data_IF_632683629440
#
_entry.id   IF_632683629440
#
_cell.length_a   1.000
_cell.length_b   1.000
_cell.length_c   1.000
_cell.angle_alpha   90.00
_cell.angle_beta   90.00
_cell.angle_gamma   90.00
#
_symmetry.space_group_name_H-M   'P 1'
#
loop_
_entity.id
_entity.type
_entity.pdbx_description
1 polymer ?
#
# COMPACT_ATOMS: atom_id res chain seq x y z
N UNK A 1 -6.40 20.67 -12.50
CA UNK A 1 -5.33 19.78 -13.86
C UNK A 1 -5.96 17.80 -13.22
N UNK A 2 -6.89 17.36 -13.74
CA UNK A 2 -7.79 16.32 -13.54
C UNK A 2 -6.83 14.97 -13.93
N UNK A 3 -6.55 14.13 -13.27
CA UNK A 3 -5.87 12.52 -13.43
C UNK A 3 -6.70 11.62 -13.46
N UNK A 4 -7.34 10.48 -14.75
CA UNK A 4 -8.12 9.68 -13.89
C UNK A 4 -6.92 8.14 -13.97
N UNK A 5 -6.84 7.87 -12.89
CA UNK A 5 -5.80 6.74 -12.49
C UNK A 5 -6.33 5.38 -12.65
N UNK A 6 -6.03 4.18 -12.74
CA UNK A 6 -6.50 2.82 -12.24
C UNK A 6 -5.71 2.10 -12.34
N UNK A 7 -5.85 0.99 -11.34
CA UNK A 7 -5.11 0.26 -10.72
C UNK A 7 -5.99 -0.96 -10.72
N UNK A 8 -4.81 -2.10 -11.64
CA UNK A 8 -5.44 -3.40 -11.23
C UNK A 8 -4.53 -4.58 -11.08
N UNK A 9 -3.07 -3.58 -9.88
CA UNK A 9 -2.16 -4.59 -10.08
C UNK A 9 -2.52 -5.79 -9.18
N UNK A 10 -2.89 -6.16 -8.55
CA UNK A 10 -3.35 -7.45 -7.30
C UNK A 10 -4.62 -8.00 -7.65
N UNK A 11 -5.42 -7.48 -6.34
CA UNK A 11 -6.71 -8.23 -6.45
C UNK A 11 -7.98 -6.73 -6.09
N UNK A 12 -7.41 -6.00 -6.39
CA UNK A 12 -8.13 -4.95 -6.28
C UNK A 12 -8.41 -4.27 -7.66
N UNK A 13 -9.47 -3.68 -8.17
CA UNK A 13 -9.74 -2.84 -9.79
C UNK A 13 -10.19 -1.77 -8.95
N UNK A 14 -9.54 -0.58 -9.13
CA UNK A 14 -10.26 1.24 -9.13
C UNK A 14 -9.41 1.33 -10.34
N UNK A 15 -10.97 2.44 -9.76
CA UNK A 15 -10.78 4.11 -10.52
C UNK A 15 -10.70 4.94 -10.05
N UNK A 16 -9.91 6.11 -10.22
CA UNK A 16 -10.22 6.99 -9.79
C UNK A 16 -10.07 8.66 -10.12
N UNK A 17 -10.78 9.48 -9.73
CA UNK A 17 -10.66 11.35 -10.51
C UNK A 17 -10.01 11.84 -8.92
N UNK A 18 -8.63 12.23 -9.24
CA UNK A 18 -7.62 13.14 -8.68
C UNK A 18 -7.70 14.64 -9.14
N UNK A 19 -8.01 15.77 -8.41
CA UNK A 19 -7.58 17.17 -9.27
C UNK A 19 -6.23 17.38 -8.29
N UNK A 20 -5.30 18.48 -9.00
CA UNK A 20 -3.96 18.72 -8.50
C UNK A 20 -3.19 17.74 -7.77
N UNK A 21 -3.55 16.34 -8.23
CA UNK A 21 -2.48 15.62 -7.30
C UNK A 21 -2.87 15.21 -6.15
N UNK A 22 -3.67 15.73 -4.90
CA UNK A 22 -4.11 16.10 -4.12
C UNK A 22 -6.05 15.80 -3.54
N UNK A 23 -6.55 16.51 -4.11
CA UNK A 23 -7.69 16.34 -4.11
C UNK A 23 -9.12 15.32 -5.00
N UNK A 24 -9.20 14.26 -4.19
CA UNK A 24 -10.02 13.39 -4.73
C UNK A 24 -11.10 13.49 -5.29
N UNK A 25 -11.82 13.29 -6.52
CA UNK A 25 -12.80 13.97 -6.52
C UNK A 25 -13.71 12.64 -6.73
N UNK A 26 -13.16 11.33 -6.92
CA UNK A 26 -13.87 9.77 -7.16
C UNK A 26 -12.67 8.98 -6.90
N UNK A 27 -13.37 8.19 -6.33
CA UNK A 27 -12.41 6.63 -5.97
C UNK A 27 -13.39 5.49 -5.76
N UNK A 28 -13.11 4.56 -6.90
CA UNK A 28 -13.96 3.65 -6.62
C UNK A 28 -13.23 2.45 -6.99
N UNK A 29 -13.55 1.53 -5.86
CA UNK A 29 -12.71 0.22 -5.84
C UNK A 29 -13.68 -0.97 -5.95
N UNK A 30 -13.02 -2.12 -6.23
CA UNK A 30 -14.36 -3.09 -6.46
C UNK A 30 -13.08 -4.09 -5.97
N UNK A 31 -12.85 -4.67 -4.56
CA UNK A 31 -12.52 -5.45 -4.08
C UNK A 31 -12.38 -6.81 -4.28
N UNK A 32 -11.93 -7.84 -4.61
CA UNK A 32 -11.68 -9.63 -5.09
C UNK A 32 -11.52 -10.06 -3.66
N UNK A 33 -11.29 -9.73 -2.25
CA UNK A 33 -11.60 -10.18 -0.84
C UNK A 33 -11.97 -11.22 -1.08
N UNK A 34 -13.01 -11.13 -1.02
CA UNK A 34 -14.33 -12.48 -0.57
C UNK A 34 -14.29 -13.86 -1.72
N UNK A 35 -13.69 -13.66 -3.02
CA UNK A 35 -13.36 -14.26 -3.67
C UNK A 35 -12.48 -14.98 -3.49
N UNK A 36 -10.87 -14.71 -3.38
CA UNK A 36 -9.58 -15.03 -2.56
C UNK A 36 -9.68 -15.87 -1.14
N UNK A 37 -10.57 -15.21 -0.31
CA UNK A 37 -10.81 -16.06 0.65
C UNK A 37 -11.04 -17.05 0.88
N UNK A 38 -12.16 -17.79 -0.14
CA UNK A 38 -12.13 -19.11 -0.45
C UNK A 38 -10.85 -19.83 -0.65
N UNK A 39 -9.72 -18.81 -1.21
CA UNK A 39 -8.58 -20.00 -1.45
C UNK A 39 -7.40 -19.92 -0.69
N UNK A 40 -7.72 -18.65 0.59
CA UNK A 40 -6.74 -18.43 2.08
C UNK A 40 -5.82 -17.44 1.02
N UNK A 41 -5.98 -16.72 -0.53
CA UNK A 41 -4.87 -15.71 -0.81
C UNK A 41 -5.20 -15.74 -1.86
N UNK A 42 -4.75 -14.74 -2.42
CA UNK A 42 -4.94 -14.71 -4.30
C UNK A 42 -4.09 -15.13 -5.02
N UNK A 43 -5.14 -15.67 -6.06
CA UNK A 43 -4.78 -16.44 -7.26
C UNK A 43 -4.88 -15.88 -8.39
N UNK A 44 -3.72 -15.69 -8.87
CA UNK A 44 -3.62 -14.81 -10.31
C UNK A 44 -4.48 -14.73 -11.38
N UNK A 45 -4.53 -16.03 -11.99
CA UNK A 45 -6.05 -16.15 -13.13
C UNK A 45 -6.98 -15.93 -12.32
N UNK A 46 -7.57 -16.03 -11.46
CA UNK A 46 -8.64 -15.46 -10.79
C UNK A 46 -8.93 -14.45 -10.81
N UNK A 47 -7.95 -13.90 -10.10
CA UNK A 47 -7.84 -11.99 -10.31
C UNK A 47 -8.02 -11.22 -11.64
N UNK A 48 -6.94 -12.12 -12.78
CA UNK A 48 -7.14 -11.42 -13.42
C UNK A 48 -8.64 -11.19 -14.31
N UNK A 49 -8.84 -12.36 -14.67
CA UNK A 49 -10.38 -12.70 -14.92
C UNK A 49 -11.58 -11.78 -14.23
N UNK A 50 -11.32 -11.49 -13.15
CA UNK A 50 -12.38 -10.92 -12.75
C UNK A 50 -12.41 -9.51 -13.16
N UNK A 51 -10.89 -8.75 -12.76
CA UNK A 51 -10.79 -7.68 -13.22
C UNK A 51 -10.91 -7.30 -15.02
N UNK A 52 -10.85 -8.30 -16.01
CA UNK A 52 -11.96 -7.90 -17.54
C UNK A 52 -13.20 -7.62 -16.89
N UNK A 53 -14.04 -8.30 -15.89
CA UNK A 53 -15.45 -7.92 -15.55
C UNK A 53 -15.73 -6.88 -14.86
N UNK A 54 -14.69 -6.19 -13.83
CA UNK A 54 -15.41 -5.24 -13.42
C UNK A 54 -14.84 -3.74 -13.90
N UNK A 55 -13.79 -3.37 -14.54
CA UNK A 55 -12.70 -2.87 -15.18
C UNK A 55 -13.40 -1.22 -15.63
N UNK A 56 -14.98 -2.03 -16.71
CA UNK A 56 -15.19 -1.07 -17.23
C UNK A 56 -16.47 -0.11 -15.90
N UNK A 57 -17.01 -1.50 -15.81
CA UNK A 57 -18.19 -0.68 -14.48
C UNK A 57 -17.53 0.28 -13.63
N UNK A 58 -16.33 0.17 -13.03
CA UNK A 58 -15.95 0.80 -12.23
C UNK A 58 -14.98 2.24 -12.74
N UNK A 59 -14.51 2.01 -14.23
CA UNK A 59 -14.16 3.38 -14.59
C UNK A 59 -15.63 4.13 -14.81
N UNK A 60 -16.51 3.49 -15.63
CA UNK A 60 -17.91 3.77 -15.59
C UNK A 60 -18.54 4.79 -14.38
N UNK A 61 -18.34 4.55 -13.35
CA UNK A 61 -18.78 5.08 -12.38
C UNK A 61 -17.92 5.88 -11.09
N UNK A 62 -16.16 5.71 -11.65
CA UNK A 62 -15.63 7.09 -11.83
C UNK A 62 -15.99 7.93 -12.24
N UNK A 63 -16.10 8.02 -13.29
CA UNK A 63 -16.15 9.27 -14.21
C UNK A 63 -17.47 9.57 -14.27
N UNK A 64 -18.37 9.12 -13.70
CA UNK A 64 -20.15 9.79 -13.53
C UNK A 64 -19.95 11.19 -12.96
N UNK A 65 -21.14 11.86 -14.28
CA UNK A 65 -21.21 13.22 -14.16
C UNK A 65 -20.01 14.30 -14.61
N UNK A 66 -18.71 13.40 -15.26
CA UNK A 66 -17.52 14.47 -15.45
C UNK A 66 -17.67 14.34 -17.28
N UNK A 67 -17.69 15.45 -17.98
CA UNK A 67 -16.80 15.28 -19.03
C UNK A 67 -15.55 15.02 -19.20
N UNK A 68 -15.05 13.80 -20.51
CA UNK A 68 -13.54 13.45 -20.78
C UNK A 68 -12.98 14.60 -21.77
N UNK A 69 -13.34 16.18 -21.59
CA UNK A 69 -13.16 17.33 -21.86
C UNK A 69 -12.66 17.45 -20.50
N UNK A 70 -12.66 17.23 -19.50
CA UNK A 70 -12.01 18.22 -18.46
C UNK A 70 -11.04 16.92 -17.43
N UNK A 71 -10.75 15.82 -18.19
CA UNK A 71 -9.95 15.02 -17.74
C UNK A 71 -8.68 15.26 -18.42
N UNK A 72 -7.46 15.84 -17.91
CA UNK A 72 -6.05 16.02 -18.38
C UNK A 72 -5.23 14.96 -18.56
N UNK A 73 -5.34 13.50 -18.26
CA UNK A 73 -4.56 12.22 -18.45
C UNK A 73 -4.72 11.20 -17.82
N UNK A 74 -4.42 10.09 -18.23
CA UNK A 74 -4.55 8.59 -17.76
C UNK A 74 -3.36 8.25 -17.17
N UNK A 75 -3.38 7.89 -15.98
CA UNK A 75 -2.16 7.14 -15.40
C UNK A 75 -2.75 5.41 -14.77
N UNK A 76 -2.04 4.77 -15.01
CA UNK A 76 -1.97 3.49 -14.78
C UNK A 76 -0.58 2.53 -14.36
N UNK A 77 -0.98 1.74 -13.30
CA UNK A 77 -0.25 0.95 -12.45
C UNK A 77 0.40 -0.30 -13.59
N UNK A 78 1.53 -0.16 -14.06
CA UNK A 78 2.26 -0.71 -14.86
C UNK A 78 3.21 -1.88 -14.41
N UNK A 79 3.47 -1.83 -12.73
CA UNK A 79 4.47 -2.85 -12.37
C UNK A 79 4.66 -2.03 -10.85
N UNK A 80 5.13 -2.62 -10.09
CA UNK A 80 5.07 -4.02 -9.77
C UNK A 80 3.70 -5.09 -9.76
N UNK A 81 3.52 -6.14 -9.78
CA UNK A 81 2.33 -6.51 -9.66
C UNK A 81 2.21 -8.07 -10.57
N UNK A 82 0.96 -8.51 -10.36
CA UNK A 82 0.46 -9.78 -11.21
C UNK A 82 0.29 -9.29 -12.71
N UNK A 83 1.42 -10.14 -13.07
CA UNK A 83 1.46 -9.71 -14.72
C UNK A 83 0.20 -9.96 -15.38
N UNK A 84 -1.02 -10.48 -15.50
CA UNK A 84 -2.32 -10.46 -16.05
C UNK A 84 -3.37 -9.74 -15.62
N UNK A 85 -3.53 -9.74 -14.25
CA UNK A 85 -4.24 -8.50 -13.75
C UNK A 85 -3.47 -6.58 -14.28
N UNK A 86 -2.14 -6.56 -14.38
CA UNK A 86 -1.69 -5.13 -15.05
C UNK A 86 -1.72 -4.95 -16.25
N UNK A 87 -1.91 -6.31 -17.11
CA UNK A 87 -2.06 -6.24 -18.43
C UNK A 87 -3.92 -5.69 -18.96
N UNK A 88 -4.79 -5.71 -18.27
CA UNK A 88 -6.36 -5.79 -17.96
C UNK A 88 -6.01 -3.89 -17.69
N UNK A 89 -5.60 -3.57 -17.10
CA UNK A 89 -5.49 -1.91 -16.47
C UNK A 89 -4.67 -1.38 -17.37
N UNK A 90 -3.63 -1.95 -18.24
CA UNK A 90 -2.73 -0.99 -19.12
C UNK A 90 -3.18 -0.85 -20.01
N UNK A 91 -3.88 -2.05 -20.82
CA UNK A 91 -4.44 -2.26 -22.05
C UNK A 91 -5.75 -1.24 -22.17
N UNK A 92 -6.53 -1.20 -21.41
CA UNK A 92 -7.93 -0.24 -21.00
C UNK A 92 -7.51 0.95 -20.88
N UNK A 93 -6.36 1.56 -20.30
CA UNK A 93 -5.55 2.90 -20.40
C UNK A 93 -4.91 3.26 -21.47
N UNK A 94 -4.52 2.84 -21.99
CA UNK A 94 -3.95 2.65 -23.72
C UNK A 94 -5.05 2.91 -24.43
N UNK A 95 -6.11 1.83 -24.72
CA UNK A 95 -7.08 2.34 -25.09
C UNK A 95 -8.06 3.56 -24.98
N UNK A 96 -8.42 4.26 -23.50
CA UNK A 96 -8.75 5.43 -23.34
C UNK A 96 -8.23 6.41 -23.93
N UNK A 97 -6.91 6.46 -23.39
CA UNK A 97 -5.63 7.41 -24.21
C UNK A 97 -5.99 8.15 -25.52
N UNK A 98 -5.64 6.60 -25.79
CA UNK A 98 -6.05 6.44 -27.79
C UNK A 98 -7.16 7.29 -27.83
N UNK A 99 -8.20 7.01 -27.50
CA UNK A 99 -9.69 7.64 -28.38
C UNK A 99 -9.83 8.70 -27.61
N UNK A 100 -9.29 9.54 -26.57
CA UNK A 100 -9.61 10.58 -25.87
C UNK A 100 -8.44 11.43 -25.91
N UNK A 101 -7.45 11.18 -26.55
CA UNK A 101 -6.23 11.73 -26.83
C UNK A 101 -5.80 12.15 -26.20
N UNK A 102 -5.68 11.88 -24.57
CA UNK A 102 -4.87 12.19 -23.49
C UNK A 102 -3.49 11.17 -23.37
N UNK A 103 -2.85 12.09 -22.99
CA UNK A 103 -1.56 11.46 -21.96
C UNK A 103 -1.76 10.21 -21.38
N UNK A 104 -1.09 9.53 -22.15
CA UNK A 104 -0.71 8.13 -21.22
C UNK A 104 0.43 8.44 -20.07
N UNK A 105 0.26 7.59 -18.44
CA UNK A 105 1.11 7.74 -17.65
C UNK A 105 1.20 6.56 -16.51
N UNK A 106 2.36 5.55 -16.97
CA UNK A 106 2.88 4.49 -16.19
C UNK A 106 3.17 4.91 -15.16
N UNK A 107 2.78 4.15 -13.79
CA UNK A 107 2.82 4.42 -12.76
C UNK A 107 3.84 3.07 -11.99
N UNK A 108 4.79 3.31 -11.18
CA UNK A 108 5.21 2.20 -10.51
C UNK A 108 4.59 2.08 -9.20
N UNK A 109 3.54 0.53 -8.67
CA UNK A 109 2.55 0.51 -8.14
C UNK A 109 2.92 1.19 -6.34
N UNK A 110 4.33 1.26 -5.96
CA UNK A 110 5.18 1.07 -4.59
C UNK A 110 5.21 3.03 -5.05
N UNK A 111 5.56 3.54 -5.96
CA UNK A 111 5.53 4.76 -5.67
C UNK A 111 3.78 5.34 -5.78
N UNK A 112 3.27 4.95 -6.11
CA UNK A 112 1.50 5.19 -5.97
C UNK A 112 1.11 5.14 -4.72
N UNK A 113 1.45 4.56 -3.76
CA UNK A 113 1.98 4.06 -2.53
C UNK A 113 2.30 5.15 -1.53
N UNK A 114 3.38 5.54 -1.87
CA UNK A 114 4.02 6.77 -1.21
C UNK A 114 2.74 7.98 -1.43
N UNK A 115 2.19 8.18 -2.49
CA UNK A 115 1.83 9.54 -2.88
C UNK A 115 0.75 9.57 -2.45
N UNK A 116 -0.13 8.44 -1.77
CA UNK A 116 -1.76 8.38 -0.76
C UNK A 116 -1.03 9.32 -0.08
N UNK A 117 0.15 9.87 1.08
CA UNK A 117 0.24 10.82 1.63
C UNK A 117 -0.04 12.37 1.17
N UNK A 118 -0.25 12.56 -0.14
CA UNK A 118 -0.66 13.80 -0.59
C UNK A 118 -1.88 13.98 -0.82
N UNK A 119 -3.04 12.59 -1.03
CA UNK A 119 -4.12 12.88 -1.56
C UNK A 119 -5.13 13.39 0.64
N UNK A 120 -6.13 14.17 -0.19
CA UNK A 120 -6.99 14.89 0.80
C UNK A 120 -8.55 14.17 0.88
N UNK A 121 -8.45 13.63 2.01
CA UNK A 121 -9.63 12.86 2.19
C UNK A 121 -10.93 14.02 1.43
N UNK A 122 -12.03 12.83 1.02
CA UNK A 122 -13.20 13.92 0.26
C UNK A 122 -13.73 14.32 1.53
N UNK A 123 -14.78 15.28 1.31
CA UNK A 123 -15.81 16.07 1.76
C UNK A 123 -16.60 15.06 2.73
N UNK A 124 -17.04 14.12 1.94
CA UNK A 124 -18.23 12.62 2.44
C UNK A 124 -17.41 11.69 3.29
N UNK A 125 -16.39 11.41 3.32
CA UNK A 125 -16.04 10.91 4.29
C UNK A 125 -14.97 11.88 5.47
N UNK A 126 -15.81 12.46 6.17
CA UNK A 126 -15.62 13.01 7.53
C UNK A 126 -15.20 11.68 8.27
N UNK A 127 -13.96 12.16 9.11
CA UNK A 127 -13.47 11.11 10.16
C UNK A 127 -14.75 11.41 11.39
N UNK A 128 -14.63 9.91 12.20
CA UNK A 128 -15.48 10.05 13.39
C UNK A 128 -14.74 10.77 14.71
N UNK A 129 -15.31 11.61 15.05
CA UNK A 129 -14.96 12.38 16.54
C UNK A 129 -13.78 11.64 17.40
N UNK A 130 -12.66 11.48 17.06
CA UNK A 130 -11.52 10.62 17.64
C UNK A 130 -10.44 10.62 16.68
N UNK A 131 -10.84 10.73 15.60
CA UNK A 131 -9.48 10.78 14.70
C UNK A 131 -8.36 11.71 14.39
N UNK A 132 -8.68 12.36 15.07
CA UNK A 132 -8.01 14.27 14.93
C UNK A 132 -6.44 14.14 14.96
N UNK A 133 -5.53 12.88 14.71
CA UNK A 133 -4.01 12.91 14.37
C UNK A 133 -3.59 12.84 12.98
N UNK A 134 -3.83 12.42 12.15
CA UNK A 134 -3.80 12.47 10.48
C UNK A 134 -3.71 13.33 10.17
N UNK A 135 -2.66 13.91 9.94
CA UNK A 135 -2.25 15.20 9.28
C UNK A 135 -2.19 14.56 7.85
N UNK A 136 -2.76 15.22 7.17
CA UNK A 136 -3.33 15.00 6.08
C UNK A 136 -2.86 16.41 5.48
N UNK A 137 -1.59 15.78 4.54
CA UNK A 137 -0.41 16.49 3.19
C UNK A 137 -0.20 17.91 2.68
N UNK A 138 -0.75 18.88 3.55
CA UNK A 138 -0.10 20.16 3.77
C UNK A 138 1.57 20.29 3.79
N UNK A 139 2.01 19.55 4.53
CA UNK A 139 3.36 19.69 5.10
C UNK A 139 4.64 18.69 4.61
N UNK A 140 4.45 18.02 3.54
CA UNK A 140 5.37 17.29 3.14
C UNK A 140 6.00 17.70 2.67
N UNK A 141 7.56 18.01 3.57
CA UNK A 141 8.92 18.02 2.90
C UNK A 141 10.18 17.15 2.23
N UNK A 142 10.91 17.39 1.47
CA UNK A 142 11.50 17.15 1.55
C UNK A 142 13.45 16.93 2.01
N UNK A 143 14.07 16.17 2.27
CA UNK A 143 14.36 14.66 2.05
C UNK A 143 13.03 14.31 2.75
N UNK A 144 12.32 13.14 2.89
CA UNK A 144 11.59 12.42 3.86
C UNK A 144 11.95 10.81 3.32
N UNK A 145 11.38 9.89 4.78
CA UNK A 145 11.81 8.72 4.74
C UNK A 145 10.34 8.26 4.60
N UNK A 146 10.17 7.26 3.82
CA UNK A 146 8.78 6.44 3.07
C UNK A 146 9.49 4.89 3.42
N UNK A 147 8.12 4.66 5.08
CA UNK A 147 8.04 2.70 4.76
C UNK A 147 7.11 2.81 3.74
N UNK A 148 7.13 1.52 3.51
CA UNK A 148 6.24 1.09 2.51
C UNK A 148 6.10 -0.41 2.34
N UNK A 149 4.97 -0.59 3.41
CA UNK A 149 4.38 -2.05 4.37
C UNK A 149 3.14 -2.61 3.62
N UNK A 150 3.17 -3.62 2.93
CA UNK A 150 1.89 -4.20 2.05
C UNK A 150 2.32 -5.91 2.38
N UNK A 151 1.12 -6.15 1.45
CA UNK A 151 1.21 -7.81 1.21
C UNK A 151 2.30 -8.50 0.89
N UNK A 152 3.45 -7.78 -0.34
CA UNK A 152 4.29 -8.17 -1.04
C UNK A 152 5.14 -7.57 -1.03
N UNK A 153 5.70 -5.94 -0.37
CA UNK A 153 6.33 -5.24 0.00
C UNK A 153 6.80 -4.85 1.52
N UNK A 154 7.92 -4.75 2.04
CA UNK A 154 8.19 -4.38 2.97
C UNK A 154 9.88 -3.54 2.54
N UNK A 155 9.45 -2.08 2.51
CA UNK A 155 10.56 -1.34 1.63
C UNK A 155 11.05 -0.04 2.81
N UNK A 156 12.24 0.66 2.39
CA UNK A 156 12.81 1.77 3.35
C UNK A 156 13.00 2.44 1.87
N UNK A 157 12.21 3.46 1.52
CA UNK A 157 13.16 4.68 0.32
C UNK A 157 13.12 5.97 1.28
N UNK A 158 14.30 6.50 0.95
CA UNK A 158 14.37 7.84 0.66
C UNK A 158 14.04 8.92 -0.52
N UNK A 159 12.82 9.46 -0.44
CA UNK A 159 12.53 10.73 -1.30
C UNK A 159 12.95 11.89 -1.01
N UNK A 160 13.87 11.99 -2.25
CA UNK A 160 14.70 13.21 -2.33
C UNK A 160 13.72 14.32 -2.90
N UNK A 161 12.97 14.03 -3.61
CA UNK A 161 11.95 15.04 -4.52
C UNK A 161 10.81 14.04 -5.11
N UNK A 162 9.63 14.66 -5.76
CA UNK A 162 9.05 13.91 -6.73
C UNK A 162 9.70 13.01 -7.78
N UNK A 163 9.52 11.87 -7.83
CA UNK A 163 9.89 10.65 -8.50
C UNK A 163 11.41 10.70 -8.68
N UNK A 164 12.36 11.05 -7.42
CA UNK A 164 13.33 10.62 -6.96
C UNK A 164 13.56 9.91 -5.67
N UNK A 165 13.73 8.81 -5.93
CA UNK A 165 13.81 7.79 -5.37
C UNK A 165 14.74 7.03 -4.70
N UNK A 166 15.70 6.57 -3.57
CA UNK A 166 16.90 5.89 -2.99
C UNK A 166 16.27 4.62 -1.93
N UNK A 167 16.59 3.21 -2.61
CA UNK A 167 16.23 2.10 -1.95
C UNK A 167 17.31 2.10 -0.94
N UNK A 168 16.71 2.20 0.58
CA UNK A 168 17.79 2.08 1.78
C UNK A 168 17.26 0.68 2.56
N UNK A 169 16.92 -0.29 2.06
CA UNK A 169 16.18 -1.73 2.68
C UNK A 169 15.36 -1.92 2.14
N UNK A 170 15.16 -3.37 2.18
CA UNK A 170 14.05 -4.08 1.66
C UNK A 170 14.07 -5.64 2.51
N UNK A 171 12.89 -5.93 2.25
CA UNK A 171 12.26 -7.45 2.92
C UNK A 171 13.50 -8.73 2.08
N UNK A 172 14.27 -9.31 2.68
CA UNK A 172 14.79 -10.72 1.98
C UNK A 172 14.22 -11.68 2.08
N UNK A 173 12.99 -11.71 2.16
CA UNK A 173 12.04 -12.91 2.71
C UNK A 173 10.21 -12.61 2.28
N UNK A 174 9.64 -13.17 3.40
CA UNK A 174 8.79 -12.91 3.89
C UNK A 174 8.38 -11.42 3.82
N UNK A 175 7.37 -10.49 3.22
CA UNK A 175 7.18 -9.45 3.33
C UNK A 175 5.85 -9.15 5.02
N UNK A 176 5.75 -8.13 5.54
CA UNK A 176 4.97 -7.85 7.07
C UNK A 176 3.79 -8.56 6.60
N UNK A 177 3.08 -8.27 5.47
CA UNK A 177 1.56 -8.39 5.29
C UNK A 177 1.34 -10.17 4.92
N UNK A 178 2.41 -10.82 4.67
CA UNK A 178 2.51 -11.84 3.65
C UNK A 178 2.66 -12.47 5.21
N UNK A 179 3.52 -12.00 6.02
CA UNK A 179 3.84 -12.75 7.42
C UNK A 179 2.69 -12.66 8.12
N UNK A 180 1.72 -11.76 8.35
CA UNK A 180 0.24 -11.61 9.11
C UNK A 180 -0.52 -12.50 8.13
N UNK A 181 -0.74 -12.96 7.01
CA UNK A 181 -1.25 -13.84 6.63
C UNK A 181 -1.52 -15.07 6.61
N UNK A 182 0.48 -15.57 6.84
CA UNK A 182 0.62 -16.65 7.37
C UNK A 182 0.62 -17.61 8.80
N UNK A 183 0.39 -15.90 9.11
CA UNK A 183 0.46 -16.55 10.93
C UNK A 183 -1.43 -16.24 11.01
N UNK A 184 -2.02 -15.09 10.51
CA UNK A 184 -3.57 -15.89 10.65
C UNK A 184 -3.97 -17.23 10.03
N UNK A 185 -3.16 -17.60 8.87
CA UNK A 185 -3.42 -19.59 8.73
C UNK A 185 -3.21 -20.12 9.50
N UNK A 186 -1.92 -20.10 10.08
CA UNK A 186 -1.61 -20.95 11.36
C UNK A 186 -2.52 -20.68 12.42
N UNK A 187 -3.20 -20.01 12.73
CA UNK A 187 -3.88 -19.99 14.00
C UNK A 187 -5.40 -19.95 13.80
N UNK A 188 -5.85 -19.69 12.80
CA UNK A 188 -7.30 -20.45 11.92
C UNK A 188 -8.32 -19.08 11.60
N UNK A 189 -7.78 -18.20 11.64
CA UNK A 189 -8.33 -16.59 11.68
C UNK A 189 -8.87 -16.42 10.72
N UNK A 190 -8.43 -16.51 9.52
CA UNK A 190 -8.79 -16.45 7.72
C UNK A 190 -7.78 -15.65 7.47
N UNK A 191 -8.48 -15.05 5.99
CA UNK A 191 -8.02 -14.06 5.23
C UNK A 191 -9.23 -12.53 5.10
N UNK A 192 -8.34 -11.35 4.88
CA UNK A 192 -7.05 -11.36 4.79
C UNK A 192 -6.28 -11.45 6.56
N UNK A 193 -5.13 -11.31 6.55
CA UNK A 193 -4.34 -12.18 7.58
C UNK A 193 -4.17 -10.76 9.09
N UNK A 194 -3.70 -9.51 8.09
CA UNK A 194 -3.30 -8.40 8.77
C UNK A 194 -4.93 -7.65 9.88
N UNK A 195 -5.84 -7.49 9.60
CA UNK A 195 -7.03 -7.44 10.43
C UNK A 195 -7.39 -8.51 11.23
N UNK A 196 -7.72 -9.73 10.53
CA UNK A 196 -7.42 -10.87 11.41
C UNK A 196 -6.84 -11.28 12.59
N UNK A 197 -5.44 -11.02 12.58
CA UNK A 197 -4.39 -10.95 13.58
C UNK A 197 -4.63 -9.40 14.37
N UNK A 198 -4.72 -8.19 14.11
CA UNK A 198 -5.19 -7.34 14.56
C UNK A 198 -6.03 -7.34 15.70
N UNK A 199 -7.39 -7.27 14.98
CA UNK A 199 -8.82 -7.68 15.53
C UNK A 199 -8.38 -9.04 16.88
N UNK A 200 -8.12 -10.54 16.46
CA UNK A 200 -7.74 -11.28 17.76
C UNK A 200 -6.74 -10.86 18.98
N UNK A 201 -5.28 -10.08 18.34
CA UNK A 201 -4.62 -8.89 19.35
C UNK A 201 -5.15 -8.05 20.24
N UNK A 202 -6.61 -7.53 19.32
CA UNK A 202 -7.40 -6.59 20.50
C UNK A 202 -7.64 -6.81 22.08
N UNK A 203 -7.69 -8.47 22.60
CA UNK A 203 -8.28 -9.14 23.41
C UNK A 203 -6.81 -9.65 24.08
N UNK A 204 -5.70 -9.79 23.87
CA UNK A 204 -4.82 -10.37 24.06
C UNK A 204 -3.65 -9.57 24.72
N UNK A 205 -2.48 -10.01 25.44
CA UNK A 205 -1.47 -9.60 25.73
C UNK A 205 -0.12 -10.03 25.18
N UNK A 206 0.78 -9.09 24.39
CA UNK A 206 2.07 -9.57 24.27
C UNK A 206 2.65 -9.86 25.35
N UNK A 207 2.88 -11.53 25.67
CA UNK A 207 3.58 -11.85 26.69
C UNK A 207 4.88 -12.60 26.64
N UNK A 208 4.71 -13.31 24.99
CA UNK A 208 5.39 -14.20 24.37
C UNK A 208 6.69 -13.77 23.76
N UNK A 209 7.85 -14.32 23.93
CA UNK A 209 8.88 -14.09 23.10
C UNK A 209 8.91 -14.77 21.96
N UNK A 210 9.04 -13.89 21.06
CA UNK A 210 8.90 -14.31 19.55
C UNK A 210 10.08 -13.22 18.90
N UNK A 211 11.33 -14.32 18.23
CA UNK A 211 12.63 -13.70 17.21
C UNK A 211 12.10 -11.96 16.67
N UNK A 212 12.91 -11.20 16.71
CA UNK A 212 13.39 -10.21 15.98
C UNK A 212 14.00 -10.62 15.18
N UNK A 213 14.60 -10.44 13.45
CA UNK A 213 15.40 -10.40 12.90
C UNK A 213 16.01 -9.03 12.78
N UNK A 214 16.82 -8.88 13.58
CA UNK A 214 17.37 -7.20 13.65
C UNK A 214 18.16 -6.60 12.24
N UNK A 215 19.31 -8.61 11.71
CA UNK A 215 19.93 -8.12 10.78
C UNK A 215 21.07 -7.11 10.92
N UNK A 216 22.28 -7.28 11.56
CA UNK A 216 23.07 -5.83 11.70
C UNK A 216 23.22 -5.88 10.43
N UNK A 217 23.69 -4.09 10.78
CA UNK A 217 24.50 -3.15 9.58
C UNK A 217 23.11 -3.00 8.18
N UNK A 218 22.36 -3.78 8.75
CA UNK A 218 21.27 -3.74 7.33
C UNK A 218 19.91 -2.49 7.59
N UNK A 219 19.32 -2.10 6.97
CA UNK A 219 17.68 -1.60 6.80
C UNK A 219 16.98 -2.34 6.45
N UNK A 220 17.49 -3.90 5.88
CA UNK A 220 16.63 -4.92 5.42
C UNK A 220 15.59 -5.34 5.93
N UNK A 221 14.50 -6.17 6.12
CA UNK A 221 14.11 -6.91 6.91
C UNK A 221 13.84 -8.06 6.75
N UNK A 222 13.31 -8.87 7.79
CA UNK A 222 13.48 -10.72 7.82
C UNK A 222 11.88 -10.56 8.63
N UNK A 223 11.14 -11.58 7.90
CA UNK A 223 9.81 -12.31 8.38
C UNK A 223 9.84 -13.53 8.65
N UNK A 224 9.87 -13.97 7.61
CA UNK A 224 9.97 -15.55 7.66
C UNK A 224 10.64 -16.56 9.01
N UNK A 225 11.48 -16.11 9.74
CA UNK A 225 11.52 -16.53 10.86
C UNK A 225 10.11 -16.61 12.09
N UNK A 226 9.70 -15.74 12.02
CA UNK A 226 8.47 -15.68 12.56
C UNK A 226 7.86 -16.62 12.65
N UNK A 227 7.31 -17.15 10.93
CA UNK A 227 6.05 -18.02 10.88
C UNK A 227 6.67 -19.66 11.84
N UNK A 228 7.69 -19.79 11.75
CA UNK A 228 8.27 -21.44 12.13
C UNK A 228 8.67 -20.79 13.85
N UNK A 229 8.62 -19.72 14.30
CA UNK A 229 8.55 -19.53 15.82
C UNK A 229 7.10 -19.49 16.48
N UNK A 230 6.56 -19.39 15.24
CA UNK A 230 4.95 -19.16 15.46
C UNK A 230 4.09 -20.85 15.40
N UNK A 231 4.38 -21.03 14.53
CA UNK A 231 4.21 -22.63 14.38
C UNK A 231 4.75 -23.14 15.49
N UNK A 232 5.76 -23.17 16.13
CA UNK A 232 6.32 -24.10 17.15
C UNK A 232 5.67 -23.74 18.46
N UNK A 233 5.12 -22.51 18.80
CA UNK A 233 4.66 -22.21 19.66
C UNK A 233 3.25 -22.84 19.85
N UNK A 234 2.50 -22.40 18.95
CA UNK A 234 1.10 -23.22 19.02
C UNK A 234 0.91 -24.75 19.00
N UNK A 235 2.09 -25.56 18.58
CA UNK A 235 2.22 -26.98 19.02
C UNK A 235 2.43 -27.11 19.80
N UNK A 236 2.95 -26.63 20.52
CA UNK A 236 3.16 -26.61 22.30
C UNK A 236 2.07 -26.16 23.49
N UNK A 237 0.83 -25.59 22.33
CA UNK A 237 -0.77 -25.58 23.10
C UNK A 237 -0.05 -24.86 24.36
N UNK A 238 -1.29 -24.49 25.18
CA UNK A 238 -1.34 -23.67 26.39
C UNK A 238 -1.35 -22.62 26.49
N UNK A 239 -1.29 -21.77 25.22
CA UNK A 239 -1.60 -20.33 25.40
C UNK A 239 -2.80 -20.18 24.18
N UNK A 240 -3.03 -18.69 24.53
CA UNK A 240 -4.26 -17.99 23.76
C UNK A 240 -4.01 -17.78 22.70
N UNK A 241 -5.12 -17.67 21.79
CA UNK A 241 -5.15 -17.46 20.59
C UNK A 241 -4.58 -15.86 20.48
N UNK A 242 -5.15 -15.09 21.27
CA UNK A 242 -5.15 -14.29 21.74
C UNK A 242 -3.78 -13.33 21.69
N UNK A 243 -3.24 -14.05 22.26
CA UNK A 243 -1.56 -13.48 23.37
C UNK A 243 -1.25 -14.01 22.23
N UNK A 244 -0.60 -14.48 21.70
CA UNK A 244 0.18 -15.25 20.24
C UNK A 244 -0.14 -14.19 19.17
N UNK A 245 -1.50 -13.53 18.78
CA UNK A 245 -1.49 -12.71 18.06
C UNK A 245 -1.06 -11.73 18.36
N UNK A 246 -1.38 -10.84 19.68
CA UNK A 246 -0.72 -9.79 20.16
C UNK A 246 0.47 -9.39 20.01
N UNK A 247 1.58 -11.11 20.44
CA UNK A 247 2.74 -10.92 20.83
C UNK A 247 3.79 -11.35 19.08
N UNK A 248 3.00 -11.56 18.38
CA UNK A 248 3.04 -12.04 16.63
C UNK A 248 3.23 -10.41 16.43
N UNK A 249 1.83 -9.81 16.33
CA UNK A 249 2.04 -7.99 15.77
C UNK A 249 2.95 -7.60 16.30
N UNK A 250 2.88 -7.37 17.67
CA UNK A 250 4.33 -6.77 18.09
C UNK A 250 5.43 -7.08 17.89
N UNK A 251 6.18 -8.40 17.63
CA UNK A 251 7.16 -8.72 16.89
C UNK A 251 7.27 -8.14 15.69
N UNK A 252 6.56 -8.17 14.65
CA UNK A 252 6.55 -7.55 13.10
C UNK A 252 6.96 -5.48 13.47
N UNK A 253 5.74 -5.32 14.18
CA UNK A 253 5.79 -3.76 14.75
C UNK A 253 6.93 -3.35 15.12
N UNK A 254 7.94 -4.21 16.26
CA UNK A 254 9.08 -3.54 16.96
C UNK A 254 10.01 -3.62 15.98
N UNK A 255 10.08 -4.93 14.93
CA UNK A 255 11.17 -4.53 13.95
C UNK A 255 11.49 -3.22 12.61
N UNK A 256 9.96 -3.22 12.20
CA UNK A 256 9.63 -2.11 11.31
C UNK A 256 9.59 -0.95 11.95
N UNK A 257 9.04 -0.32 13.22
CA UNK A 257 9.37 0.67 13.76
C UNK A 257 10.95 1.49 13.87
N UNK A 258 11.62 0.37 14.67
CA UNK A 258 13.17 0.39 15.11
C UNK A 258 13.95 0.67 14.41
N UNK A 259 13.76 0.05 12.83
CA UNK A 259 14.76 -0.18 11.90
C UNK A 259 14.13 1.13 10.63
N UNK A 260 13.20 1.61 11.01
CA UNK A 260 12.62 2.99 10.18
C UNK A 260 13.23 3.94 11.00
N UNK A 261 12.95 4.23 12.21
CA UNK A 261 13.59 5.22 12.80
C UNK A 261 14.70 5.30 12.99
N UNK A 262 15.91 4.24 13.22
CA UNK A 262 17.17 4.38 13.25
C UNK A 262 17.41 4.94 11.13
N UNK A 263 17.19 4.22 10.40
CA UNK A 263 17.37 4.74 9.32
C UNK A 263 16.92 6.12 8.87
N UNK A 264 15.72 6.77 9.67
CA UNK A 264 15.36 8.30 9.38
C UNK A 264 16.50 9.39 9.94
N UNK A 265 17.09 8.68 10.94
CA UNK A 265 18.25 9.17 11.82
C UNK A 265 19.45 9.09 11.18
N UNK A 266 19.82 8.74 10.40
CA UNK A 266 20.75 7.97 9.53
C UNK A 266 20.55 9.20 8.82
N UNK A 267 19.90 9.47 8.04
CA UNK A 267 19.39 9.92 6.74
C UNK A 267 19.37 11.32 6.98
N UNK A 268 19.08 11.85 8.34
CA UNK A 268 18.83 13.11 8.84
C UNK A 268 17.49 13.86 7.98
N UNK A 269 16.53 12.72 7.54
CA UNK A 269 15.17 13.07 7.65
C UNK A 269 14.45 13.96 8.58
N UNK A 270 13.83 14.92 8.17
CA UNK A 270 12.54 15.74 8.61
C UNK A 270 11.26 15.32 9.01
N UNK A 271 10.87 14.09 8.71
CA UNK A 271 9.63 13.30 8.69
C UNK A 271 9.66 11.71 7.66
N UNK A 272 9.15 11.12 8.50
CA UNK A 272 8.55 9.50 8.17
C UNK A 272 7.08 9.55 7.60
N UNK A 273 7.17 9.13 5.98
CA UNK A 273 5.69 8.72 5.45
C UNK A 273 5.44 7.29 5.34
N UNK A 274 4.22 6.61 6.16
CA UNK A 274 3.97 5.35 6.41
C UNK A 274 3.21 5.07 5.26
N UNK A 275 3.06 3.86 4.57
CA UNK A 275 2.27 3.21 3.06
C UNK A 275 2.19 1.99 2.71
N UNK A 276 1.20 1.91 2.17
CA UNK A 276 0.98 0.21 1.84
C UNK A 276 -0.64 -0.52 3.02
N UNK A 277 -0.65 -1.10 2.78
CA UNK A 277 -2.01 -2.20 3.43
C UNK A 277 -1.69 -2.01 4.61
N UNK A 278 -0.39 -2.65 5.41
CA UNK A 278 -0.01 -2.73 6.95
C UNK A 278 0.02 -1.66 7.51
N UNK A 279 0.00 -0.18 7.17
CA UNK A 279 0.49 1.02 7.48
C UNK A 279 -1.06 1.14 8.31
N UNK A 280 -2.00 0.37 7.72
CA UNK A 280 -3.32 0.86 8.39
C UNK A 280 -3.37 -0.35 9.79
N UNK A 281 -2.14 -0.57 10.16
CA UNK A 281 -2.35 -1.14 11.35
C UNK A 281 -2.21 -0.29 12.67
N UNK A 282 -3.06 -0.27 13.69
CA UNK A 282 -3.05 0.45 14.74
C UNK A 282 -1.97 0.38 15.65
N UNK A 283 -1.66 -0.76 16.02
CA UNK A 283 -0.90 -0.44 16.78
C UNK A 283 0.40 -0.28 16.05
N UNK A 284 1.17 -0.42 14.65
CA UNK A 284 2.00 0.24 14.05
C UNK A 284 1.99 1.66 13.77
N UNK A 285 0.59 2.08 13.73
CA UNK A 285 0.56 3.73 14.00
C UNK A 285 1.10 4.19 15.15
N UNK A 286 0.38 3.57 16.22
CA UNK A 286 0.87 4.17 17.66
C UNK A 286 2.36 4.05 18.44
N UNK A 287 2.97 2.98 17.34
CA UNK A 287 4.20 2.94 17.81
C UNK A 287 5.23 3.26 17.69
N UNK A 288 4.76 4.43 16.05
CA UNK A 288 5.49 5.20 15.53
C UNK A 288 5.60 6.64 15.79
N UNK A 289 4.14 6.70 16.47
CA UNK A 289 3.56 8.23 16.71
C UNK A 289 4.31 8.74 18.51
N UNK A 290 4.65 7.50 18.88
CA UNK A 290 4.67 7.15 20.51
C UNK A 290 7.12 7.54 20.56
N UNK A 291 7.14 6.65 19.33
CA UNK A 291 8.86 6.63 19.48
C UNK A 291 9.35 7.33 18.51
N UNK A 292 8.68 8.32 17.47
CA UNK A 292 9.08 8.62 16.34
C UNK A 292 9.88 9.92 16.93
N UNK A 293 10.89 10.25 16.57
CA UNK A 293 11.30 11.93 16.82
C UNK A 293 11.35 12.50 16.31
N UNK A 294 10.33 12.35 14.63
CA UNK A 294 10.40 13.56 13.82
C UNK A 294 8.61 13.19 13.26
N UNK A 295 7.95 13.94 12.87
CA UNK A 295 6.52 13.76 12.10
C UNK A 295 6.50 12.51 10.96
N UNK A 296 5.90 11.59 11.94
CA UNK A 296 5.06 10.45 11.19
C UNK A 296 3.92 11.24 10.02
N UNK A 297 3.48 10.45 8.84
CA UNK A 297 2.14 11.22 7.95
C UNK A 297 1.83 9.75 7.68
N UNK A 298 0.42 9.32 7.82
CA UNK A 298 -0.16 8.16 7.49
C UNK A 298 -1.28 8.34 6.50
N UNK A 299 -1.57 7.91 5.36
CA UNK A 299 -2.70 8.08 5.02
C UNK A 299 -3.94 7.37 5.48
N UNK A 300 -5.35 8.17 5.64
CA UNK A 300 -6.28 7.11 6.29
C UNK A 300 -6.33 5.37 5.43
N UNK A 301 -7.49 5.16 6.37
CA UNK A 301 -7.11 3.42 6.48
C UNK A 301 -7.67 3.11 4.93
N UNK A 302 -8.69 3.67 4.25
CA UNK A 302 -9.12 3.88 2.89
C UNK A 302 -7.93 3.93 2.13
N UNK A 303 -6.67 4.88 2.02
CA UNK A 303 -5.98 5.38 1.32
C UNK A 303 -4.70 4.26 1.11
N UNK A 304 -4.59 3.51 2.31
CA UNK A 304 -3.71 2.90 2.56
C UNK A 304 -3.98 1.52 1.83
N UNK A 305 -4.77 1.05 1.56
CA UNK A 305 -4.82 -0.57 0.69
C UNK A 305 -4.82 0.09 -0.60
N UNK A 306 -4.98 -0.75 -1.76
CA UNK A 306 -4.63 -0.58 -2.95
C UNK A 306 -5.81 -0.04 -3.70
N UNK A 307 -6.05 1.53 -4.72
CA UNK A 307 -6.68 2.33 -4.67
C UNK A 307 -6.36 2.99 -5.97
N UNK A 308 -6.95 3.44 -6.90
CA UNK A 308 -6.89 3.90 -7.93
C UNK A 308 -6.57 5.87 -7.64
N UNK A 309 -7.01 6.64 -6.68
CA UNK A 309 -5.75 7.80 -6.28
C UNK A 309 -5.56 7.82 -5.91
N UNK A 310 -4.78 7.10 -5.29
CA UNK A 310 -3.06 6.94 -5.13
C UNK A 310 -2.36 6.57 -6.50
N UNK A 311 -2.73 6.40 -7.73
CA UNK A 311 -2.00 6.29 -8.94
C UNK A 311 -2.53 7.50 -9.74
N UNK A 312 -3.74 7.81 -9.16
CA UNK A 312 -3.86 9.58 -10.35
C UNK A 312 -2.77 10.79 -9.54
N UNK A 313 -3.07 10.14 -8.03
CA UNK A 313 -1.76 11.70 -7.42
C UNK A 313 -0.32 11.53 -8.45
N UNK A 314 -0.26 9.91 -7.80
CA UNK A 314 1.22 9.38 -8.93
C UNK A 314 1.41 10.49 -9.88
N UNK A 315 0.52 10.02 -11.18
CA UNK A 315 0.65 10.46 -11.82
C UNK A 315 0.24 11.83 -12.64
N UNK A 316 -0.33 12.75 -11.96
CA UNK A 316 -0.28 14.02 -11.51
C UNK A 316 1.34 14.53 -11.38
N UNK A 317 1.95 14.10 -10.48
CA UNK A 317 3.26 14.60 -10.61
C UNK A 317 4.22 14.50 -11.56
N UNK A 318 4.16 13.30 -12.22
CA UNK A 318 4.72 12.27 -13.54
C UNK A 318 4.24 13.34 -14.28
N UNK A 319 3.13 13.80 -14.82
CA UNK A 319 2.85 14.74 -15.84
C UNK A 319 3.51 16.10 -15.71
N UNK A 320 3.27 16.77 -14.22
CA UNK A 320 3.93 17.86 -14.24
C UNK A 320 5.29 17.85 -14.22
N UNK A 321 6.23 16.72 -14.06
CA UNK A 321 7.61 16.50 -14.76
C UNK A 321 7.90 16.36 -16.58
N UNK A 322 7.03 16.42 -17.22
CA UNK A 322 6.78 16.04 -18.61
C UNK A 322 6.73 14.48 -18.43
N UNK A 323 6.55 13.65 -17.76
CA UNK A 323 6.89 12.62 -17.74
C UNK A 323 5.44 11.85 -18.68
N UNK A 324 5.43 11.07 -20.07
CA UNK A 324 4.29 10.29 -20.38
C UNK A 324 5.20 9.36 -20.85
N UNK A 325 4.05 8.30 -21.40
CA UNK A 325 4.63 7.02 -22.14
C UNK A 325 3.62 7.10 -23.30
N UNK A 326 4.48 6.06 -24.11
CA UNK A 326 3.70 5.95 -25.62
C UNK A 326 2.96 4.50 -25.19
N UNK A 327 2.17 4.06 -26.60
CA UNK A 327 1.19 3.34 -26.81
C UNK A 327 1.93 1.53 -26.46
N UNK A 328 3.54 1.87 -27.11
CA UNK A 328 4.29 0.70 -26.74
C UNK A 328 5.04 0.28 -24.70
N UNK A 329 4.03 1.24 -24.03
CA UNK A 329 4.01 0.90 -22.69
C UNK A 329 3.70 -0.50 -22.32
N UNK A 330 4.73 -1.36 -22.21
CA UNK A 330 3.99 -2.99 -21.10
C UNK A 330 4.16 -2.79 -19.91
N UNK A 331 3.59 -4.02 -19.36
CA UNK A 331 3.51 -4.20 -17.93
C UNK A 331 4.64 -4.88 -17.36
N UNK A 332 5.08 -4.71 -16.33
CA UNK A 332 6.84 -4.48 -15.51
C UNK A 332 6.17 -5.52 -13.82
N UNK A 333 6.16 -6.94 -14.26
CA UNK A 333 5.72 -7.30 -12.60
C UNK A 333 6.88 -7.40 -11.46
N UNK A 334 7.86 -7.22 -12.28
CA UNK A 334 8.92 -7.04 -11.30
C UNK A 334 9.69 -6.02 -10.82
N UNK A 335 8.98 -4.82 -11.38
CA UNK A 335 9.41 -3.43 -11.32
C UNK A 335 9.89 -3.14 -9.79
N UNK A 336 10.96 -2.23 -10.09
CA UNK A 336 11.24 -1.95 -8.81
C UNK A 336 11.78 -0.46 -8.52
N UNK A 337 11.10 -0.07 -7.02
CA UNK A 337 11.10 1.82 -7.03
C UNK A 337 12.32 2.24 -6.57
N UNK A 338 13.13 2.82 -7.93
CA UNK A 338 14.30 3.54 -7.47
C UNK A 338 15.47 3.07 -8.45
#
# INVERSE_FOLDING_TARGET
MRILGIETSCDETAAAIVEDGSRTISNVVASQIDIHARYGGVVPEVASRQHLLTIIPVISQATTGMSWQDINGVAVTFGPGLAGSLLVGVNVAKAIALAKKLPLIGVNHLEAHIYANWLVPSPESSPSRGEEMVRVSCGVKFPCLCLIVSGGHSDLVLMKGHGQFQKLGQTRDDAAGEAFDKAARILGLGYPGGPAIEQASSSGTPCLSLPRAWLKDSHDFSFSGLKTALWHLVQQGGVSVADVAASFQLAIVDVLVTKTIKAARQSKVGQILLSGGVAANKTLTQQFLARSPVPVFIPPPHLCTDNAAMVAACGYYHLQAGKTNDYDLDVVPSLSLG
#
